data_IF_241213555256
#
_entry.id   IF_241213555256
#
_cell.length_a   1.000
_cell.length_b   1.000
_cell.length_c   1.000
_cell.angle_alpha   90.00
_cell.angle_beta   90.00
_cell.angle_gamma   90.00
#
_symmetry.space_group_name_H-M   'P 1'
#
loop_
_entity.id
_entity.type
_entity.pdbx_description
1 polymer ?
#
# COMPACT_ATOMS: atom_id res chain seq x y z
N UNK A 1 6.21 -13.60 10.02
CA UNK A 1 7.47 -14.80 9.74
C UNK A 1 8.19 -13.56 8.53
N UNK A 2 9.46 -14.39 8.29
CA UNK A 2 10.17 -13.62 7.49
C UNK A 2 10.62 -15.25 6.04
N UNK A 3 10.28 -14.81 4.95
CA UNK A 3 10.56 -15.31 4.04
C UNK A 3 11.71 -15.91 3.76
N UNK A 4 12.07 -16.90 3.47
CA UNK A 4 13.44 -17.45 2.94
C UNK A 4 14.04 -17.46 1.62
N UNK A 5 12.83 -16.72 1.05
CA UNK A 5 12.85 -16.06 -0.71
C UNK A 5 13.40 -14.72 -0.48
N UNK A 6 13.51 -13.99 0.28
CA UNK A 6 14.15 -12.92 0.28
C UNK A 6 15.86 -13.16 -0.24
N UNK A 7 15.82 -11.92 -1.37
CA UNK A 7 16.91 -11.50 -2.13
C UNK A 7 18.30 -11.13 -0.80
N UNK A 8 19.18 -11.64 -1.03
CA UNK A 8 20.45 -10.97 -0.06
C UNK A 8 20.66 -9.42 -0.32
N UNK A 9 20.74 -9.08 -1.55
CA UNK A 9 21.01 -7.30 -2.03
C UNK A 9 19.77 -7.12 -2.94
N UNK A 10 19.88 -5.69 -3.00
CA UNK A 10 18.47 -5.40 -3.94
C UNK A 10 19.54 -5.55 -4.80
N UNK A 11 18.04 -5.95 -5.94
CA UNK A 11 18.93 -6.30 -7.18
C UNK A 11 19.42 -5.13 -8.23
N UNK A 12 20.81 -5.64 -9.04
CA UNK A 12 21.47 -5.12 -9.14
C UNK A 12 22.59 -3.87 -8.61
N UNK A 13 22.25 -4.35 -7.15
CA UNK A 13 23.40 -3.32 -6.12
C UNK A 13 24.21 -4.51 -4.81
N UNK A 14 25.38 -3.99 -4.52
CA UNK A 14 25.51 -4.47 -2.63
C UNK A 14 24.75 -4.07 -1.82
N UNK A 15 23.94 -3.53 -1.91
CA UNK A 15 23.22 -2.86 -0.44
C UNK A 15 21.97 -3.99 -0.08
N UNK A 16 22.70 -4.36 1.15
CA UNK A 16 21.68 -5.76 1.86
C UNK A 16 20.07 -5.63 1.64
N UNK A 17 19.31 -6.28 1.33
CA UNK A 17 17.89 -6.58 1.39
C UNK A 17 17.36 -6.30 2.32
N UNK A 18 16.65 -5.55 3.34
CA UNK A 18 16.19 -5.54 4.30
C UNK A 18 15.39 -6.81 4.67
N UNK A 19 15.93 -7.17 6.05
CA UNK A 19 15.55 -8.65 6.72
C UNK A 19 15.74 -10.38 6.27
N UNK A 20 16.72 -9.87 5.16
CA UNK A 20 17.15 -11.15 4.18
C UNK A 20 17.61 -12.26 5.15
N UNK A 21 18.42 -12.08 6.73
CA UNK A 21 18.84 -13.29 7.34
C UNK A 21 18.06 -13.11 8.95
N UNK A 22 16.47 -12.71 9.10
CA UNK A 22 15.90 -12.51 9.73
C UNK A 22 15.10 -13.79 10.31
N UNK A 23 15.40 -15.05 9.48
CA UNK A 23 14.20 -15.99 9.90
C UNK A 23 13.96 -16.36 11.32
N UNK A 24 15.45 -16.62 11.69
CA UNK A 24 15.43 -17.23 12.83
C UNK A 24 14.84 -16.44 14.15
N UNK A 25 14.39 -15.30 14.14
CA UNK A 25 13.95 -14.21 15.07
C UNK A 25 12.19 -14.16 14.53
N UNK A 26 11.33 -14.16 15.74
CA UNK A 26 9.94 -13.74 15.69
C UNK A 26 10.20 -12.63 16.16
N UNK A 27 10.09 -11.40 15.14
CA UNK A 27 10.28 -9.90 15.03
C UNK A 27 8.97 -9.57 14.58
N UNK A 28 8.30 -9.03 15.11
CA UNK A 28 6.63 -8.08 14.85
C UNK A 28 7.65 -7.16 14.18
N UNK A 29 7.21 -6.97 12.61
CA UNK A 29 7.49 -6.06 12.02
C UNK A 29 6.04 -5.30 11.34
N UNK A 30 6.29 -3.90 11.11
CA UNK A 30 4.71 -3.24 10.74
C UNK A 30 5.27 -2.19 10.19
N UNK A 31 4.66 -1.64 8.90
CA UNK A 31 4.57 -1.01 7.88
C UNK A 31 3.30 -0.22 7.62
N UNK A 32 3.65 0.43 6.26
CA UNK A 32 2.32 1.50 6.06
C UNK A 32 1.58 0.92 4.81
N UNK A 33 0.59 1.16 4.25
CA UNK A 33 -0.01 0.58 3.27
C UNK A 33 -1.24 1.30 2.65
N UNK A 34 -0.96 1.56 1.73
CA UNK A 34 -2.31 2.26 0.95
C UNK A 34 -3.98 1.62 0.58
N UNK A 35 -4.68 1.33 1.15
CA UNK A 35 -6.14 0.27 0.18
C UNK A 35 -6.64 1.38 -0.65
N UNK A 36 -6.99 0.62 -1.40
CA UNK A 36 -7.68 1.28 -3.39
C UNK A 36 -8.19 0.32 -3.41
N UNK A 37 -8.92 0.47 -4.59
CA UNK A 37 -9.87 -0.17 -5.54
C UNK A 37 -10.96 -1.38 -4.83
N UNK A 38 -11.70 -0.98 -4.34
CA UNK A 38 -12.47 -1.74 -3.28
C UNK A 38 -13.91 -2.20 -4.57
N UNK A 39 -14.08 -4.02 -4.33
CA UNK A 39 -15.19 -4.08 -5.63
C UNK A 39 -16.29 -4.94 -4.55
N UNK A 40 -17.25 -4.70 -4.95
CA UNK A 40 -18.42 -5.49 -4.19
C UNK A 40 -18.40 -6.66 -5.48
N UNK A 41 -18.93 -7.98 -4.68
CA UNK A 41 -18.60 -9.24 -5.17
C UNK A 41 -20.20 -10.03 -5.35
N UNK A 42 -20.82 -10.05 -5.67
CA UNK A 42 -22.07 -11.25 -5.12
C UNK A 42 -22.29 -12.24 -6.62
N UNK A 43 -22.50 -13.59 -6.14
CA UNK A 43 -22.00 -14.85 -6.43
C UNK A 43 -20.85 -14.83 -7.74
N UNK A 44 -19.86 -14.14 -7.31
CA UNK A 44 -18.80 -14.42 -8.29
C UNK A 44 -18.79 -13.53 -9.32
N UNK A 45 -19.41 -12.26 -9.07
CA UNK A 45 -19.83 -11.56 -10.25
C UNK A 45 -19.53 -10.27 -9.75
N UNK A 46 -18.75 -9.39 -9.94
CA UNK A 46 -18.47 -7.68 -9.61
C UNK A 46 -19.53 -6.89 -10.02
N UNK A 47 -20.34 -6.39 -8.84
CA UNK A 47 -21.38 -5.50 -9.11
C UNK A 47 -21.29 -3.60 -9.46
N UNK A 48 -20.02 -3.25 -9.27
CA UNK A 48 -19.51 -2.00 -9.83
C UNK A 48 -18.24 -1.41 -10.66
N UNK A 49 -17.94 -2.91 -11.47
CA UNK A 49 -16.98 -2.61 -12.57
C UNK A 49 -16.06 -3.51 -12.42
N UNK A 50 -15.19 -2.82 -13.66
CA UNK A 50 -13.49 -3.28 -13.53
C UNK A 50 -13.36 -4.46 -14.16
N UNK A 51 -12.12 -4.78 -14.87
CA UNK A 51 -12.01 -5.45 -16.04
C UNK A 51 -11.20 -7.25 -15.03
N UNK A 52 -10.74 -6.46 -13.82
CA UNK A 52 -10.37 -8.08 -12.98
C UNK A 52 -11.90 -8.78 -12.50
N UNK A 53 -11.18 -9.93 -13.10
CA UNK A 53 -11.96 -11.47 -12.44
C UNK A 53 -11.76 -11.79 -11.33
N UNK A 54 -12.98 -12.18 -10.30
CA UNK A 54 -12.67 -12.85 -8.44
C UNK A 54 -12.74 -14.37 -9.20
N UNK A 55 -11.40 -15.20 -8.53
CA UNK A 55 -11.28 -16.36 -8.89
C UNK A 55 -12.60 -17.53 -8.02
N UNK A 56 -13.32 -16.92 -7.02
CA UNK A 56 -14.26 -17.02 -6.44
C UNK A 56 -15.40 -17.13 -6.16
N UNK A 57 -16.21 -17.95 -6.11
CA UNK A 57 -17.79 -18.07 -6.27
C UNK A 57 -18.75 -17.52 -4.84
N UNK A 58 -17.86 -17.78 -3.73
CA UNK A 58 -18.19 -17.52 -2.57
C UNK A 58 -17.15 -16.87 -1.80
N UNK A 59 -16.98 -15.93 -0.87
CA UNK A 59 -16.58 -15.14 -0.01
C UNK A 59 -15.29 -16.17 0.78
N UNK A 60 -13.97 -15.73 0.28
CA UNK A 60 -12.45 -16.19 0.63
C UNK A 60 -12.13 -16.08 1.95
N UNK A 61 -12.89 -15.19 2.80
CA UNK A 61 -12.29 -14.73 3.92
C UNK A 61 -11.90 -15.56 4.93
N UNK A 62 -11.16 -15.47 6.06
CA UNK A 62 -10.68 -16.59 6.79
C UNK A 62 -12.02 -17.35 7.67
N UNK A 63 -13.02 -16.70 7.80
CA UNK A 63 -14.72 -17.01 8.54
C UNK A 63 -15.02 -17.73 7.43
N UNK A 64 -15.25 -17.15 6.35
CA UNK A 64 -15.75 -18.21 5.10
C UNK A 64 -15.46 -19.42 4.70
N UNK A 65 -14.00 -19.57 4.92
CA UNK A 65 -13.33 -20.84 4.11
C UNK A 65 -13.61 -21.95 4.90
N UNK A 66 -14.04 -21.29 6.37
CA UNK A 66 -14.21 -22.77 7.22
C UNK A 66 -15.86 -22.64 7.70
N UNK A 67 -16.27 -22.00 7.11
CA UNK A 67 -17.83 -21.91 7.25
C UNK A 67 -18.90 -22.76 6.11
N UNK A 68 -19.81 -23.32 6.77
CA UNK A 68 -20.67 -24.71 5.96
C UNK A 68 -21.68 -23.34 5.39
N UNK A 69 -21.79 -22.22 5.91
CA UNK A 69 -22.88 -21.08 4.92
C UNK A 69 -21.26 -19.78 4.39
N UNK A 70 -20.73 -19.88 3.47
CA UNK A 70 -19.96 -18.71 3.37
C UNK A 70 -21.04 -17.72 2.40
N UNK A 71 -20.59 -16.45 2.85
CA UNK A 71 -21.61 -15.25 2.22
C UNK A 71 -21.25 -15.21 0.85
N UNK A 72 -22.54 -14.99 -0.22
CA UNK A 72 -22.34 -15.05 -1.08
C UNK A 72 -22.33 -13.41 -1.63
N UNK A 73 -22.68 -12.34 -0.55
CA UNK A 73 -21.69 -11.26 -1.18
C UNK A 73 -20.28 -10.66 0.00
N UNK A 74 -19.70 -9.94 -0.87
CA UNK A 74 -17.80 -9.62 -0.12
C UNK A 74 -17.50 -8.68 -0.59
N UNK A 75 -16.43 -8.47 -0.31
CA UNK A 75 -15.83 -6.92 -0.83
C UNK A 75 -14.30 -7.56 -1.13
N UNK A 76 -14.03 -7.45 -2.18
CA UNK A 76 -12.37 -7.44 -2.50
C UNK A 76 -11.73 -6.18 -2.37
N UNK A 77 -10.43 -5.83 -1.97
CA UNK A 77 -9.53 -4.61 -2.06
C UNK A 77 -8.41 -4.74 -2.07
N UNK A 78 -7.43 -3.82 -2.58
CA UNK A 78 -6.55 -3.67 -3.16
C UNK A 78 -5.89 -3.03 -2.15
N UNK A 79 -4.41 -3.42 -1.69
CA UNK A 79 -3.22 -2.78 -0.94
C UNK A 79 -1.72 -2.56 -1.73
N UNK A 80 -1.48 -1.27 -1.60
CA UNK A 80 -0.44 -0.65 -2.23
C UNK A 80 0.76 -0.85 -0.63
N UNK A 81 1.94 -1.25 -1.29
CA UNK A 81 2.96 -1.46 0.23
C UNK A 81 4.32 -1.65 -0.31
N UNK A 82 5.13 -1.65 0.46
CA UNK A 82 7.25 -1.64 -0.01
C UNK A 82 6.91 -3.11 -0.31
N UNK A 83 7.99 -3.85 -1.36
CA UNK A 83 8.42 -5.42 -1.19
C UNK A 83 8.87 -5.53 0.01
N UNK A 84 9.81 -4.64 0.76
CA UNK A 84 10.56 -5.10 2.17
C UNK A 84 9.99 -4.98 3.14
N UNK A 85 8.35 -4.43 3.11
CA UNK A 85 7.44 -4.97 4.05
C UNK A 85 6.44 -5.99 3.62
N UNK A 86 5.98 -6.08 2.68
CA UNK A 86 5.69 -7.45 2.67
C UNK A 86 6.32 -7.81 1.14
N UNK A 87 7.19 -9.16 1.52
CA UNK A 87 8.01 -9.74 0.05
C UNK A 87 6.79 -10.60 -0.55
N UNK A 88 6.66 -11.61 -0.12
CA UNK A 88 5.89 -12.93 -1.40
C UNK A 88 4.67 -12.84 -0.07
N UNK A 89 3.87 -14.13 -1.21
CA UNK A 89 2.82 -15.10 -0.28
C UNK A 89 3.36 -15.75 0.98
N UNK A 90 4.29 -15.81 1.30
CA UNK A 90 4.76 -16.28 2.54
C UNK A 90 4.35 -15.71 3.63
N UNK A 91 4.93 -14.18 3.22
CA UNK A 91 4.90 -12.66 4.37
C UNK A 91 3.42 -12.82 3.94
N UNK A 92 2.84 -12.25 3.13
CA UNK A 92 0.87 -12.01 3.16
C UNK A 92 0.47 -12.98 3.82
N UNK A 93 0.53 -14.26 4.17
CA UNK A 93 -0.20 -15.09 4.27
C UNK A 93 0.02 -15.25 6.41
N UNK A 94 1.03 -14.51 6.73
CA UNK A 94 1.04 -14.42 7.93
C UNK A 94 0.96 -12.34 8.31
N UNK A 95 0.41 -11.77 7.55
CA UNK A 95 0.39 -10.11 7.76
C UNK A 95 -1.10 -10.26 8.00
N UNK A 96 -1.09 -9.32 8.82
CA UNK A 96 -2.56 -8.71 9.54
C UNK A 96 -2.66 -7.24 8.78
N UNK A 97 -3.50 -6.67 8.10
CA UNK A 97 -4.12 -5.58 7.60
C UNK A 97 -4.86 -4.28 8.99
N UNK A 98 -4.47 -3.80 9.52
CA UNK A 98 -4.87 -2.95 10.73
C UNK A 98 -5.38 -1.69 10.02
N UNK A 99 -6.87 -1.22 9.66
CA UNK A 99 -7.99 -0.47 9.28
C UNK A 99 -7.84 0.71 10.63
N UNK A 100 -8.54 1.61 10.12
CA UNK A 100 -8.74 3.13 10.97
C UNK A 100 -8.18 3.51 11.95
N UNK A 101 -6.63 2.98 12.73
CA UNK A 101 -6.11 3.47 13.40
C UNK A 101 -5.62 5.17 13.83
N UNK A 102 -6.34 5.32 13.61
CA UNK A 102 -6.29 6.99 13.55
C UNK A 102 -5.72 8.27 14.55
N UNK A 103 -5.66 7.71 15.86
CA UNK A 103 -5.63 7.72 17.33
C UNK A 103 -5.60 6.75 18.13
N UNK A 104 -4.73 6.80 19.46
CA UNK A 104 -4.98 5.57 20.22
C UNK A 104 -6.60 5.92 21.00
N UNK A 105 -6.69 4.86 21.16
CA UNK A 105 -8.30 4.52 21.20
C UNK A 105 -9.10 4.48 20.13
N UNK A 106 -8.67 4.54 18.93
CA UNK A 106 -9.53 4.22 17.81
C UNK A 106 -10.15 3.42 17.55
N UNK A 107 -11.17 2.87 17.17
CA UNK A 107 -11.74 1.32 16.67
C UNK A 107 -10.78 0.99 16.06
N UNK A 108 -9.64 -0.51 15.95
CA UNK A 108 -9.34 -0.98 14.84
C UNK A 108 -9.73 -2.21 14.72
N UNK A 109 -9.73 -2.02 13.15
CA UNK A 109 -10.56 -3.23 12.67
C UNK A 109 -9.27 -4.09 11.76
N UNK A 110 -9.23 -5.58 11.70
CA UNK A 110 -8.52 -6.41 11.57
C UNK A 110 -9.06 -7.14 10.71
N UNK A 111 -7.79 -6.84 9.10
CA UNK A 111 -8.19 -8.12 8.46
C UNK A 111 -6.85 -8.88 8.19
N UNK A 112 -7.04 -10.28 7.91
CA UNK A 112 -5.88 -10.96 8.34
C UNK A 112 -5.88 -12.18 7.27
N UNK A 113 -6.85 -11.80 6.01
CA UNK A 113 -7.01 -12.95 4.64
C UNK A 113 -6.13 -11.70 4.14
N UNK A 114 -4.69 -12.34 3.93
CA UNK A 114 -4.05 -11.10 2.79
C UNK A 114 -2.71 -12.08 1.53
N UNK A 115 -2.84 -11.88 1.02
CA UNK A 115 -2.49 -12.49 -0.39
C UNK A 115 -1.53 -11.67 -1.52
N UNK A 116 -0.67 -11.65 -2.38
CA UNK A 116 -0.03 -11.42 -3.40
C UNK A 116 -0.56 -11.42 -4.62
N UNK A 117 -0.48 -9.99 -5.36
CA UNK A 117 -1.21 -9.78 -6.79
C UNK A 117 0.22 -9.50 -7.69
N UNK A 118 0.85 -9.07 -7.16
CA UNK A 118 2.07 -8.82 -8.00
C UNK A 118 3.18 -8.11 -6.86
N UNK A 119 4.60 -8.13 -7.48
CA UNK A 119 5.50 -8.18 -6.45
C UNK A 119 7.04 -7.36 -7.52
N UNK A 120 7.47 -6.33 -7.17
CA UNK A 120 8.43 -5.54 -7.87
C UNK A 120 9.68 -4.98 -7.02
N UNK A 121 10.51 -6.23 -7.06
CA UNK A 121 11.61 -5.71 -5.92
C UNK A 121 12.61 -4.68 -6.23
N UNK A 122 12.80 -4.35 -7.86
CA UNK A 122 13.49 -3.40 -8.05
C UNK A 122 12.98 -1.87 -8.13
N UNK A 123 11.27 -2.07 -7.84
CA UNK A 123 10.84 -0.99 -7.96
C UNK A 123 10.45 -0.97 -6.63
N UNK A 124 10.85 -1.81 -5.59
CA UNK A 124 10.18 -2.01 -3.91
C UNK A 124 8.76 -1.81 -3.69
N UNK A 125 8.06 -2.56 -4.67
CA UNK A 125 6.73 -1.84 -4.70
C UNK A 125 5.48 -3.68 -4.69
N UNK A 126 4.94 -3.36 -3.68
CA UNK A 126 4.22 -4.48 -3.66
C UNK A 126 2.76 -4.52 -3.78
N UNK A 127 2.18 -5.31 -4.49
CA UNK A 127 0.17 -5.04 -4.45
C UNK A 127 -0.04 -6.56 -4.05
N UNK A 128 -0.96 -5.54 -2.94
CA UNK A 128 -1.72 -7.25 -2.01
C UNK A 128 -3.46 -7.30 -2.15
N UNK A 129 -3.68 -8.20 -2.15
CA UNK A 129 -5.32 -8.48 -1.98
C UNK A 129 -5.63 -8.98 -1.20
N UNK A 130 -6.75 -8.38 -0.36
CA UNK A 130 -7.66 -8.31 0.72
C UNK A 130 -8.95 -8.87 0.66
N UNK A 131 -10.08 -9.27 1.43
CA UNK A 131 -11.03 -9.52 1.50
C UNK A 131 -11.72 -9.45 2.52
N UNK A 132 -13.59 -9.10 2.63
CA UNK A 132 -14.25 -9.09 3.71
C UNK A 132 -15.76 -9.40 3.35
N UNK A 133 -16.16 -10.28 4.25
CA UNK A 133 -17.43 -10.48 4.29
C UNK A 133 -18.94 -9.47 4.58
N UNK A 134 -17.97 -8.50 5.69
CA UNK A 134 -18.67 -7.72 6.60
C UNK A 134 -19.32 -6.32 5.59
N UNK A 135 -20.47 -6.23 5.77
CA UNK A 135 -21.45 -5.15 4.64
C UNK A 135 -20.90 -3.75 5.17
N UNK A 136 -20.72 -4.10 6.46
CA UNK A 136 -20.46 -2.37 6.89
C UNK A 136 -18.97 -1.78 6.70
N UNK A 137 -18.42 -2.89 7.29
CA UNK A 137 -16.74 -2.54 6.52
C UNK A 137 -16.49 -2.41 5.02
N UNK A 138 -16.60 -2.91 4.14
CA UNK A 138 -16.85 -3.39 2.80
C UNK A 138 -17.85 -2.05 2.47
N UNK A 139 -19.07 -2.10 2.29
CA UNK A 139 -19.26 -0.45 2.09
C UNK A 139 -18.66 1.17 2.62
N UNK A 140 -18.54 0.95 3.80
CA UNK A 140 -17.52 2.20 4.71
C UNK A 140 -15.77 2.07 3.50
N UNK A 141 -15.54 1.14 3.03
CA UNK A 141 -14.13 1.40 2.70
C UNK A 141 -14.21 1.76 1.08
N UNK A 142 -15.22 0.98 0.72
CA UNK A 142 -15.65 1.63 -0.84
C UNK A 142 -16.26 3.05 -0.94
N UNK A 143 -17.07 3.87 0.16
CA UNK A 143 -17.35 5.47 0.01
C UNK A 143 -15.86 5.72 0.21
N UNK A 144 -14.84 5.47 0.64
CA UNK A 144 -13.68 5.86 1.48
C UNK A 144 -12.94 6.37 0.40
N UNK A 145 -12.38 5.08 -0.48
CA UNK A 145 -12.17 5.02 -2.03
C UNK A 145 -12.63 5.85 -3.00
N UNK A 146 -13.77 5.94 -3.68
CA UNK A 146 -14.72 7.20 -4.03
C UNK A 146 -14.26 8.33 -3.61
N UNK A 147 -14.59 8.64 -2.82
CA UNK A 147 -14.62 9.75 -1.60
C UNK A 147 -12.48 10.53 -1.95
N UNK A 148 -11.95 9.46 -1.58
CA UNK A 148 -10.66 9.92 -1.67
C UNK A 148 -10.75 10.66 -3.81
N UNK A 149 -10.91 9.85 -4.43
CA UNK A 149 -10.22 9.82 -5.90
C UNK A 149 -11.06 11.09 -6.24
N UNK A 150 -12.24 11.32 -5.86
CA UNK A 150 -12.96 12.75 -6.17
C UNK A 150 -12.12 13.77 -5.28
N UNK A 151 -12.03 14.01 -3.95
CA UNK A 151 -11.31 14.89 -3.85
C UNK A 151 -9.74 15.06 -4.21
N UNK A 152 -8.73 13.97 -4.58
CA UNK A 152 -7.70 13.82 -4.83
C UNK A 152 -7.63 14.47 -6.63
N UNK A 153 -8.69 14.46 -7.56
CA UNK A 153 -8.88 14.70 -9.03
C UNK A 153 -8.96 16.27 -8.69
N UNK A 154 -9.49 17.05 -7.62
CA UNK A 154 -9.51 18.25 -7.70
C UNK A 154 -8.25 18.83 -6.69
N UNK A 155 -7.92 18.17 -6.09
CA UNK A 155 -6.24 18.57 -5.65
C UNK A 155 -4.93 18.32 -6.91
N UNK A 156 -5.32 17.12 -7.68
CA UNK A 156 -4.49 17.07 -8.84
C UNK A 156 -4.76 18.56 -9.62
N UNK A 157 -5.98 18.89 -10.02
CA UNK A 157 -6.46 20.25 -11.16
C UNK A 157 -5.59 21.27 -10.47
N UNK A 158 -5.64 21.63 -9.10
CA UNK A 158 -5.22 22.56 -8.51
C UNK A 158 -3.62 23.07 -8.54
N UNK A 159 -2.86 21.64 -8.41
CA UNK A 159 -1.84 21.82 -8.38
C UNK A 159 -1.04 20.99 -9.42
N UNK A 160 -1.59 21.07 -10.91
CA UNK A 160 -0.84 20.11 -11.83
C UNK A 160 -0.14 21.18 -12.71
N UNK A 161 -0.11 22.37 -12.63
CA UNK A 161 0.20 23.41 -13.29
C UNK A 161 1.82 23.69 -12.60
N UNK A 162 1.63 23.88 -11.44
CA UNK A 162 2.54 23.95 -10.09
C UNK A 162 3.64 23.63 -9.49
N UNK A 163 3.01 22.37 -9.64
CA UNK A 163 3.72 20.87 -9.31
C UNK A 163 5.25 20.95 -9.33
N UNK A 164 6.33 21.50 -10.21
CA UNK A 164 7.55 21.86 -9.88
C UNK A 164 7.72 22.88 -9.49
N UNK A 165 6.73 24.04 -9.76
CA UNK A 165 7.32 24.95 -8.86
C UNK A 165 7.37 24.68 -6.94
N UNK A 166 6.14 24.22 -6.59
CA UNK A 166 5.88 24.28 -5.58
C UNK A 166 6.46 22.85 -4.63
N UNK A 167 6.30 22.18 -5.51
CA UNK A 167 6.90 20.41 -5.07
C UNK A 167 6.71 20.33 -3.69
N UNK A 168 5.42 20.42 -3.39
CA UNK A 168 4.52 20.21 -2.08
C UNK A 168 4.29 18.61 -2.59
N UNK A 169 4.99 18.20 -1.53
CA UNK A 169 4.60 16.86 -0.92
C UNK A 169 4.24 16.56 1.02
N UNK A 170 2.89 15.05 0.69
CA UNK A 170 2.97 14.73 1.99
C UNK A 170 2.66 13.32 2.08
N UNK A 171 3.04 12.98 3.84
CA UNK A 171 2.85 11.34 3.56
C UNK A 171 2.04 11.38 4.52
N UNK A 172 0.80 10.27 4.72
CA UNK A 172 0.24 9.66 5.53
C UNK A 172 0.41 8.16 5.67
N UNK A 173 0.89 8.05 7.07
CA UNK A 173 1.83 6.52 7.49
C UNK A 173 1.09 5.99 8.62
N UNK A 174 1.58 4.75 9.24
CA UNK A 174 1.33 4.60 10.88
C UNK A 174 2.91 4.00 10.81
N UNK A 175 3.74 4.85 11.33
CA UNK A 175 5.09 4.82 12.10
C UNK A 175 5.13 3.65 12.86
N UNK A 176 5.61 2.33 12.97
CA UNK A 176 6.39 1.64 13.97
C UNK A 176 4.69 0.94 14.19
N UNK A 177 3.65 0.80 13.56
CA UNK A 177 2.28 0.52 13.72
C UNK A 177 1.60 1.25 14.60
N UNK A 178 2.10 2.18 15.11
CA UNK A 178 1.46 3.11 15.49
C UNK A 178 0.10 4.18 15.17
N UNK A 179 -0.12 4.95 15.44
CA UNK A 179 -1.58 6.03 15.12
C UNK A 179 -0.91 6.66 13.73
N UNK A 180 -1.92 6.98 13.21
CA UNK A 180 -1.67 7.41 12.09
C UNK A 180 -0.82 8.90 12.18
N UNK A 181 0.23 9.01 11.67
CA UNK A 181 1.00 10.64 11.47
C UNK A 181 0.50 11.07 9.90
N UNK A 182 0.51 12.50 9.69
CA UNK A 182 0.78 13.46 8.80
C UNK A 182 1.47 14.03 8.70
N UNK A 183 2.45 13.67 7.71
CA UNK A 183 3.57 14.41 7.49
C UNK A 183 3.97 15.24 6.32
N UNK A 184 4.22 16.56 6.16
CA UNK A 184 4.22 17.31 4.73
C UNK A 184 5.73 18.25 4.61
N UNK A 185 6.01 18.24 3.40
CA UNK A 185 7.31 18.97 3.06
C UNK A 185 7.59 19.05 1.80
N UNK A 186 8.40 18.72 0.89
CA UNK A 186 9.02 19.34 -0.16
C UNK A 186 9.76 17.87 -1.31
N UNK A 187 9.29 17.30 -2.39
CA UNK A 187 10.23 16.72 -3.15
C UNK A 187 11.16 17.69 -3.87
N UNK A 188 12.25 16.84 -3.93
CA UNK A 188 13.63 17.58 -4.36
C UNK A 188 13.71 17.38 -5.83
N UNK A 189 14.11 16.16 -6.13
CA UNK A 189 14.15 15.52 -7.42
C UNK A 189 13.50 14.56 -7.79
N UNK A 190 13.24 14.55 -9.30
CA UNK A 190 12.24 13.66 -9.67
C UNK A 190 13.30 12.35 -10.75
N UNK A 191 13.69 11.69 -10.81
CA UNK A 191 14.71 10.69 -11.64
C UNK A 191 13.72 9.93 -12.23
N UNK A 192 14.30 9.63 -13.74
CA UNK A 192 13.99 9.04 -14.28
C UNK A 192 14.14 7.83 -14.35
N UNK A 193 13.72 6.38 -13.66
CA UNK A 193 14.30 4.49 -13.94
C UNK A 193 13.12 4.12 -14.65
N UNK A 194 13.56 3.42 -16.01
CA UNK A 194 12.87 2.71 -16.87
C UNK A 194 11.78 3.11 -17.09
N UNK A 195 11.67 4.17 -17.56
CA UNK A 195 10.39 4.96 -18.26
C UNK A 195 9.06 5.76 -16.85
N UNK A 196 9.89 5.28 -15.80
CA UNK A 196 9.14 5.53 -14.44
C UNK A 196 9.99 6.74 -13.47
N UNK A 197 9.06 7.01 -12.32
CA UNK A 197 9.62 7.70 -11.25
C UNK A 197 10.18 7.31 -10.09
N UNK A 198 11.39 7.96 -10.05
CA UNK A 198 11.49 7.60 -8.62
C UNK A 198 12.09 9.30 -7.72
N UNK A 199 11.38 9.64 -7.01
CA UNK A 199 11.23 10.88 -5.97
C UNK A 199 11.88 10.69 -4.68
N UNK A 200 13.23 11.95 -4.61
CA UNK A 200 13.65 12.24 -3.24
C UNK A 200 13.23 13.33 -2.74
N UNK A 201 12.59 13.59 -1.09
CA UNK A 201 12.00 14.28 -0.75
C UNK A 201 12.44 14.99 0.83
N UNK A 202 11.95 15.71 1.16
CA UNK A 202 12.60 16.32 3.02
C UNK A 202 11.42 15.99 3.95
N UNK A 203 10.45 15.71 3.54
CA UNK A 203 9.36 15.28 4.28
C UNK A 203 9.53 14.02 5.23
N UNK A 204 9.16 14.70 6.80
CA UNK A 204 9.62 13.24 7.89
C UNK A 204 9.50 11.94 7.56
N UNK A 205 10.19 11.47 7.76
CA UNK A 205 9.62 10.04 8.04
C UNK A 205 10.86 9.14 8.87
N UNK A 206 10.30 7.90 8.92
CA UNK A 206 11.39 6.96 9.31
C UNK A 206 11.34 5.31 8.82
N UNK A 207 12.05 4.91 9.51
CA UNK A 207 11.56 3.14 9.06
C UNK A 207 10.41 2.34 9.01
N UNK A 208 10.03 3.12 10.11
CA UNK A 208 8.29 2.44 10.05
C UNK A 208 7.25 3.05 9.22
N UNK A 209 7.71 4.20 8.79
CA UNK A 209 6.65 4.93 7.82
C UNK A 209 6.82 3.93 6.27
N UNK A 210 7.58 2.98 6.18
CA UNK A 210 7.95 2.23 4.58
C UNK A 210 6.43 1.82 4.72
N UNK A 211 6.59 1.91 2.94
CA UNK A 211 5.34 1.24 2.34
C UNK A 211 3.85 2.52 2.32
N UNK A 212 3.91 4.01 2.76
CA UNK A 212 3.14 4.91 3.20
C UNK A 212 3.15 5.26 1.56
N UNK A 213 1.84 5.58 1.26
CA UNK A 213 1.93 6.58 -0.40
C UNK A 213 2.42 8.00 -0.18
N UNK A 214 2.96 8.57 -1.09
CA UNK A 214 3.70 9.74 -0.94
C UNK A 214 3.44 10.18 -2.09
N UNK A 215 2.25 11.18 -1.95
CA UNK A 215 2.01 12.15 -1.53
C UNK A 215 2.55 13.48 -2.74
N UNK A 216 2.86 13.28 -4.15
CA UNK A 216 3.99 14.28 -4.51
C UNK A 216 2.75 15.38 -5.60
N UNK A 217 1.87 16.53 -5.07
CA UNK A 217 0.89 17.71 -5.05
C UNK A 217 1.30 17.20 -7.11
N UNK A 218 0.14 17.60 -7.32
CA UNK A 218 -0.22 17.62 -9.14
C UNK A 218 0.99 15.98 -9.84
N UNK A 219 1.41 15.37 -9.31
CA UNK A 219 1.67 13.85 -9.60
C UNK A 219 0.58 13.30 -9.70
N UNK A 220 0.27 11.95 -10.46
CA UNK A 220 -0.66 11.20 -10.53
C UNK A 220 -0.42 10.35 -11.30
N UNK A 221 -1.16 8.81 -10.64
CA UNK A 221 -1.02 7.41 -12.17
C UNK A 221 -2.41 7.08 -12.18
N UNK A 222 -2.73 7.41 -13.16
CA UNK A 222 -4.05 6.60 -13.69
C UNK A 222 -4.70 5.43 -13.38
N UNK A 223 -3.74 4.13 -13.59
CA UNK A 223 -3.77 2.81 -13.53
C UNK A 223 -3.71 2.23 -12.02
N UNK A 224 -2.79 3.31 -10.71
CA UNK A 224 -2.71 2.56 -10.07
C UNK A 224 -3.09 3.19 -8.65
N UNK A 225 -2.96 4.58 -9.01
CA UNK A 225 -3.35 5.63 -7.90
C UNK A 225 -2.34 5.77 -6.49
N UNK A 226 -1.41 4.55 -6.12
CA UNK A 226 -0.86 4.04 -5.09
C UNK A 226 0.61 3.71 -4.80
N UNK A 227 1.22 3.81 -6.37
CA UNK A 227 2.36 2.43 -6.23
C UNK A 227 3.25 3.55 -5.71
N UNK A 228 3.50 4.99 -5.61
CA UNK A 228 4.14 5.65 -5.28
C UNK A 228 4.75 5.46 -3.42
N UNK A 229 5.25 4.16 -3.31
CA UNK A 229 5.58 4.26 -2.21
C UNK A 229 6.75 4.69 -1.37
N UNK A 230 6.84 5.04 -0.13
CA UNK A 230 7.97 5.74 0.61
C UNK A 230 9.04 3.78 0.66
N UNK A 231 10.09 4.12 0.45
CA UNK A 231 11.11 3.18 0.26
C UNK A 231 12.04 3.44 1.39
N UNK A 232 12.67 4.71 1.28
CA UNK A 232 13.48 4.53 2.45
C UNK A 232 14.46 6.21 2.90
N UNK A 233 15.50 5.69 3.21
CA UNK A 233 16.59 7.18 3.62
C UNK A 233 17.76 6.95 3.45
N UNK A 234 18.47 8.43 2.55
CA UNK A 234 19.91 8.28 2.64
C UNK A 234 20.58 8.72 3.58
N UNK A 235 21.56 8.16 3.79
CA UNK A 235 22.59 8.83 5.14
C UNK A 235 23.01 10.53 5.01
N UNK A 236 22.43 11.01 3.69
CA UNK A 236 22.52 12.63 3.40
C UNK A 236 20.96 12.89 4.87
N UNK A 237 19.92 12.46 4.81
CA UNK A 237 19.04 12.43 5.93
C UNK A 237 17.47 13.04 4.57
N UNK A 238 18.36 12.79 3.05
CA UNK A 238 17.08 12.94 2.07
C UNK A 238 16.03 11.52 2.29
N UNK A 239 14.83 11.69 1.77
CA UNK A 239 14.03 10.38 1.79
C UNK A 239 13.61 10.20 0.52
N UNK A 240 13.67 9.15 0.22
CA UNK A 240 13.08 8.45 -1.36
C UNK A 240 11.97 7.38 -1.37
N UNK A 241 11.13 7.76 -2.64
CA UNK A 241 10.14 6.80 -3.06
C UNK A 241 11.05 5.25 -3.42
N UNK A 242 9.99 4.62 -3.93
CA UNK A 242 9.79 3.28 -4.89
C UNK A 242 9.79 3.81 -6.02
N UNK A 243 10.07 2.94 -7.12
CA UNK A 243 9.48 3.53 -8.62
C UNK A 243 8.19 3.51 -9.39
N UNK A 244 7.96 4.73 -9.76
CA UNK A 244 6.54 4.51 -9.77
C UNK A 244 5.96 4.95 -11.39
N UNK A 245 4.93 4.65 -12.24
CA UNK A 245 4.82 5.39 -13.37
C UNK A 245 3.79 6.63 -12.87
N UNK A 246 4.43 7.99 -12.95
CA UNK A 246 3.69 9.36 -12.43
C UNK A 246 3.96 10.33 -13.64
N UNK A 247 2.85 11.01 -13.88
CA UNK A 247 2.44 11.63 -14.84
C UNK A 247 1.76 13.17 -14.34
#
# INVERSE_FOLDING_TARGET
MTSPHRPKFWPKTTEPYPFYNMSERRNLRTGSGSAWRVFKIQDGVRQNGGDRRTDYTKCWCKKCEVSDSPSNVWWEFDVNTATHVVFDDCEANHTTLRLFYDRDGSPVVNVDKVSVIDVNIEHDWCWLKSVTCNKSLGNKLMEMCKHHESVWMKVLDKYFDSRSKHKLNFIVSHPHGCSKQVSIGQWKDRLEVDGRSKFTYTTCTCSGSSGAYVYCLGYFNYLTWSDLVHSGSFKSGLNYSGVSLVQ
#
